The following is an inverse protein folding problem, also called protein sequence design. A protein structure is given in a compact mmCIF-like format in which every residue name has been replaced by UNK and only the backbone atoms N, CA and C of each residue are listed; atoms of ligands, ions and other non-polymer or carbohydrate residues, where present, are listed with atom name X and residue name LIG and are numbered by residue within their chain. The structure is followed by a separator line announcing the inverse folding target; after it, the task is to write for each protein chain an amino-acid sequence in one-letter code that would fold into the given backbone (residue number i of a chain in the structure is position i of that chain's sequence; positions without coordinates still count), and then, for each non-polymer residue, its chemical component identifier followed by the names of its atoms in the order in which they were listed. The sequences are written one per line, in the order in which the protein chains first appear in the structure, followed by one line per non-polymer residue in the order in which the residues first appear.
data_IF_639343280665
#
_entry.id   IF_639343280665
#
_cell.length_a   1.000
_cell.length_b   1.000
_cell.length_c   1.000
_cell.angle_alpha   90.00
_cell.angle_beta   90.00
_cell.angle_gamma   90.00
#
_symmetry.space_group_name_H-M   'P 1'
#
loop_
_entity.id
_entity.type
_entity.pdbx_description
1 polymer ?
#
# COMPACT_ATOMS: atom_id res chain seq x y z
N UNK A 1 10.78 23.35 9.38
CA UNK A 1 11.29 22.50 8.70
C UNK A 1 10.63 22.50 7.34
N UNK A 2 9.29 21.49 6.78
CA UNK A 2 8.74 21.49 5.53
C UNK A 2 8.80 22.45 4.52
N UNK A 3 7.97 23.20 5.00
CA UNK A 3 8.14 25.04 4.47
C UNK A 3 9.83 24.97 3.60
N UNK A 4 10.74 24.99 4.10
CA UNK A 4 12.14 25.31 3.93
C UNK A 4 12.74 23.66 2.86
N UNK A 5 12.11 22.94 3.05
CA UNK A 5 12.45 22.21 2.32
C UNK A 5 11.72 21.81 1.02
N UNK A 6 10.58 22.97 0.51
CA UNK A 6 9.99 23.48 -0.60
C UNK A 6 8.50 22.09 -0.85
N UNK A 7 8.00 21.64 0.86
CA UNK A 7 7.16 21.10 0.34
C UNK A 7 5.92 22.00 0.99
N UNK A 8 4.75 21.88 -0.09
CA UNK A 8 3.41 22.62 0.45
C UNK A 8 2.32 22.25 1.13
N UNK A 9 2.96 23.24 2.16
CA UNK A 9 2.25 22.87 3.39
C UNK A 9 1.12 23.41 3.38
N UNK A 10 0.00 24.30 2.59
CA UNK A 10 -0.98 24.79 2.20
C UNK A 10 -1.73 23.14 1.94
N UNK A 11 -1.47 22.79 0.87
CA UNK A 11 -1.93 21.54 0.09
C UNK A 11 -1.56 20.56 1.48
N UNK A 12 -0.72 20.17 2.28
CA UNK A 12 -0.96 19.19 3.11
C UNK A 12 -2.09 19.24 4.15
N UNK A 13 -2.07 20.52 4.66
CA UNK A 13 -2.95 20.82 5.14
C UNK A 13 -4.46 20.87 5.04
N UNK A 14 -5.00 20.92 3.57
CA UNK A 14 -5.96 20.86 2.84
C UNK A 14 -6.42 19.47 2.78
N UNK A 15 -5.46 18.70 2.81
CA UNK A 15 -5.72 16.90 2.20
C UNK A 15 -5.71 16.62 3.82
N UNK A 16 -5.61 17.00 4.60
CA UNK A 16 -5.40 16.59 6.38
C UNK A 16 -6.70 17.55 6.95
N UNK A 17 -7.91 18.33 6.81
CA UNK A 17 -8.77 18.88 6.52
C UNK A 17 -10.05 18.39 5.98
N UNK A 18 -9.84 17.09 4.82
CA UNK A 18 -10.73 16.22 3.87
C UNK A 18 -10.69 15.29 4.90
N UNK A 19 -9.63 14.88 5.21
CA UNK A 19 -9.72 13.57 5.65
C UNK A 19 -10.40 13.28 7.39
N UNK A 20 -10.04 14.27 7.58
CA UNK A 20 -10.77 15.09 9.22
C UNK A 20 -11.70 15.04 8.89
N UNK A 21 -12.85 15.40 8.06
CA UNK A 21 -14.15 15.69 7.57
C UNK A 21 -14.76 14.08 7.02
N UNK A 22 -14.21 13.32 6.51
CA UNK A 22 -14.83 12.39 5.66
C UNK A 22 -14.14 11.38 6.94
N UNK A 23 -13.50 11.28 8.10
CA UNK A 23 -13.83 10.40 9.68
C UNK A 23 -14.42 10.92 10.85
N UNK A 24 -14.61 12.23 10.38
CA UNK A 24 -15.08 13.07 11.91
C UNK A 24 -16.35 12.31 12.65
N UNK A 25 -16.86 12.09 13.76
CA UNK A 25 -18.01 11.89 14.71
C UNK A 25 -18.78 12.34 13.57
N UNK A 26 -20.23 10.87 13.64
CA UNK A 26 -21.53 11.57 13.21
C UNK A 26 -21.01 11.12 11.51
N UNK A 27 -19.83 10.83 10.76
CA UNK A 27 -19.85 10.31 9.26
C UNK A 27 -20.19 8.58 9.31
N UNK A 28 -21.69 8.07 8.71
CA UNK A 28 -21.76 7.14 8.57
C UNK A 28 -20.64 6.09 8.47
N UNK A 29 -20.88 4.97 9.04
CA UNK A 29 -19.81 3.43 9.09
C UNK A 29 -19.62 3.21 7.84
N UNK A 30 -20.42 3.13 6.60
CA UNK A 30 -20.28 2.77 5.35
C UNK A 30 -19.86 4.11 4.45
N UNK A 31 -19.40 5.34 5.06
CA UNK A 31 -18.70 6.57 4.65
C UNK A 31 -17.67 6.57 4.81
N UNK A 32 -17.25 6.42 6.22
CA UNK A 32 -16.44 6.76 6.97
C UNK A 32 -15.29 5.91 6.75
N UNK A 33 -13.94 6.04 5.69
CA UNK A 33 -13.19 5.09 5.51
C UNK A 33 -12.16 4.38 6.95
N UNK A 34 -11.77 5.10 7.50
CA UNK A 34 -11.17 5.15 8.86
C UNK A 34 -11.32 3.83 9.60
N UNK A 35 -12.84 4.07 10.10
CA UNK A 35 -13.64 3.35 10.84
C UNK A 35 -13.96 2.17 10.21
N UNK A 36 -14.17 2.08 8.75
CA UNK A 36 -14.44 0.94 8.13
C UNK A 36 -12.96 -0.16 7.52
N UNK A 37 -11.83 0.70 8.18
CA UNK A 37 -10.39 0.19 7.66
C UNK A 37 -10.19 -0.60 9.18
N UNK A 38 -10.46 0.12 10.50
CA UNK A 38 -10.09 -0.47 11.60
C UNK A 38 -11.39 -1.37 12.21
N UNK A 39 -12.49 -1.48 11.69
CA UNK A 39 -12.92 -2.57 11.69
C UNK A 39 -12.65 -3.89 11.10
N UNK A 40 -12.30 -4.19 10.08
CA UNK A 40 -11.95 -5.00 8.99
C UNK A 40 -10.69 -5.27 9.48
N UNK A 41 -9.67 -4.39 10.11
CA UNK A 41 -8.68 -5.11 10.84
C UNK A 41 -8.81 -5.45 12.03
N UNK A 42 -9.63 -5.35 12.61
CA UNK A 42 -9.94 -5.89 14.08
C UNK A 42 -11.02 -7.47 14.10
N UNK A 43 -11.72 -6.95 12.76
CA UNK A 43 -12.33 -8.63 12.15
C UNK A 43 -11.51 -9.68 12.21
N UNK A 44 -10.26 -9.29 11.14
CA UNK A 44 -9.13 -10.40 10.85
C UNK A 44 -8.43 -10.65 11.92
N UNK A 45 -7.76 -9.95 13.09
CA UNK A 45 -7.54 -10.10 14.32
C UNK A 45 -8.17 -10.85 15.41
N UNK A 46 -9.03 -10.78 15.19
CA UNK A 46 -10.29 -11.71 15.91
C UNK A 46 -10.42 -13.31 15.22
N UNK A 47 -10.03 -13.46 13.84
CA UNK A 47 -9.62 -14.65 13.04
C UNK A 47 -8.58 -15.33 12.73
N UNK A 48 -7.72 -14.60 13.84
CA UNK A 48 -6.07 -15.45 13.66
C UNK A 48 -5.20 -14.82 13.16
N UNK A 49 -5.36 -13.46 11.84
CA UNK A 49 -4.51 -12.64 11.30
C UNK A 49 -4.10 -11.74 11.94
N UNK A 50 -2.69 -11.72 12.52
CA UNK A 50 -1.91 -11.34 13.85
C UNK A 50 -0.65 -10.12 13.15
N UNK A 51 -0.59 -10.53 11.93
CA UNK A 51 0.28 -9.36 11.21
C UNK A 51 -0.35 -9.11 10.02
N UNK A 52 0.08 -7.47 9.64
CA UNK A 52 -0.16 -6.70 8.49
C UNK A 52 0.61 -6.20 7.93
N UNK A 53 0.60 -6.61 6.47
CA UNK A 53 1.84 -6.01 5.49
C UNK A 53 1.38 -5.10 4.98
N UNK A 54 1.77 -3.89 4.96
CA UNK A 54 1.62 -2.88 4.43
C UNK A 54 2.45 -2.86 2.58
N UNK A 55 1.72 -3.27 1.79
CA UNK A 55 2.50 -3.55 0.37
C UNK A 55 2.41 -2.28 -0.42
N UNK A 56 3.18 -2.07 -1.35
CA UNK A 56 3.63 -0.80 -2.02
C UNK A 56 4.46 -1.27 -3.45
N UNK A 57 3.77 -0.77 -4.61
CA UNK A 57 4.28 -0.84 -6.12
C UNK A 57 5.36 0.29 -6.32
N UNK A 58 5.11 1.27 -5.48
CA UNK A 58 5.72 2.42 -5.54
C UNK A 58 7.15 2.83 -4.67
N UNK A 59 8.29 2.83 -5.55
CA UNK A 59 9.14 2.74 -3.88
C UNK A 59 9.32 4.03 -3.61
N UNK A 60 8.79 5.09 -3.68
CA UNK A 60 9.01 6.44 -3.36
C UNK A 60 7.83 6.38 -1.57
N UNK A 61 6.85 5.50 -1.73
CA UNK A 61 6.35 4.81 -0.82
C UNK A 61 6.76 4.32 0.59
N UNK A 62 8.09 4.04 0.34
CA UNK A 62 9.21 3.30 1.38
C UNK A 62 9.09 3.58 2.67
N UNK A 63 9.11 5.29 2.93
CA UNK A 63 9.38 5.87 4.23
C UNK A 63 7.67 6.32 4.99
N UNK A 64 7.01 6.01 4.06
CA UNK A 64 5.31 6.07 4.85
C UNK A 64 5.12 4.83 5.01
N UNK A 65 5.65 3.83 5.03
CA UNK A 65 5.89 2.46 5.29
C UNK A 65 6.19 2.42 6.33
N UNK A 66 7.52 2.76 6.39
CA UNK A 66 8.35 2.97 7.55
C UNK A 66 7.69 3.91 9.29
N UNK A 67 7.27 4.57 8.72
CA UNK A 67 6.37 5.73 9.50
C UNK A 67 5.03 5.10 9.91
N UNK A 68 4.39 4.23 8.91
CA UNK A 68 3.39 3.28 9.31
C UNK A 68 3.36 2.66 10.30
N UNK A 69 4.53 1.72 10.32
CA UNK A 69 5.13 0.73 11.55
C UNK A 69 5.46 1.25 12.35
N UNK A 70 6.25 2.21 12.51
CA UNK A 70 6.24 3.01 14.19
C UNK A 70 4.72 3.74 14.70
N UNK A 71 4.11 4.37 13.70
CA UNK A 71 2.59 4.65 14.35
C UNK A 71 1.40 3.51 15.18
N UNK A 72 1.61 2.43 14.06
CA UNK A 72 0.57 1.05 14.30
C UNK A 72 1.72 0.05 15.83
N UNK A 73 3.02 0.05 15.74
CA UNK A 73 3.74 -0.68 16.28
C UNK A 73 3.44 0.12 18.12
N UNK A 74 3.47 1.11 17.78
CA UNK A 74 4.05 2.23 19.23
C UNK A 74 2.44 2.36 19.45
N UNK A 75 1.26 2.28 19.04
CA UNK A 75 -0.36 2.58 19.41
C UNK A 75 -1.20 1.29 19.89
N UNK A 76 -0.54 0.60 19.08
CA UNK A 76 -1.23 -1.03 19.49
C UNK A 76 -0.53 -2.00 20.10
N UNK A 77 0.89 -1.82 19.83
CA UNK A 77 1.43 -3.21 20.38
C UNK A 77 1.50 -2.97 21.68
N UNK A 78 0.54 -3.02 22.43
CA UNK A 78 0.56 -2.92 23.87
C UNK A 78 -0.54 -4.24 24.98
N UNK A 79 0.12 -4.58 26.22
CA UNK A 79 -0.73 -5.55 27.19
C UNK A 79 -0.69 -6.65 26.45
N UNK A 80 0.63 -7.16 25.85
CA UNK A 80 0.29 -8.57 25.05
C UNK A 80 -0.31 -8.90 23.96
N UNK A 81 -1.04 -7.72 22.90
CA UNK A 81 -1.96 -7.40 22.17
C UNK A 81 -1.23 -6.74 20.87
N UNK A 82 -2.31 -6.55 19.90
CA UNK A 82 -1.57 -5.83 19.03
C UNK A 82 -1.33 -6.58 17.72
N UNK A 83 -2.07 -6.16 16.53
CA UNK A 83 -1.47 -6.22 14.73
C UNK A 83 -0.02 -6.17 14.81
N UNK A 84 1.07 -7.10 14.01
CA UNK A 84 2.51 -6.78 14.02
C UNK A 84 2.13 -5.92 12.39
N UNK A 85 3.01 -4.58 12.36
CA UNK A 85 3.18 -4.07 11.24
C UNK A 85 4.12 -4.38 10.72
N UNK A 86 4.25 -4.97 9.52
CA UNK A 86 5.02 -5.04 8.68
C UNK A 86 5.15 -4.51 6.52
N UNK A 87 6.28 -4.08 6.18
CA UNK A 87 6.03 -4.00 5.27
C UNK A 87 6.83 -4.34 3.91
N UNK A 88 6.59 -4.62 2.80
CA UNK A 88 7.00 -4.92 1.46
C UNK A 88 7.16 -4.16 0.55
N UNK A 89 7.90 -3.99 -0.30
CA UNK A 89 7.93 -3.03 -1.47
C UNK A 89 8.19 -3.93 -2.96
N UNK A 90 6.76 -3.93 -3.58
CA UNK A 90 6.90 -4.49 -4.90
C UNK A 90 7.18 -3.86 -5.96
N UNK A 91 7.87 -4.16 -6.88
CA UNK A 91 7.43 -6.02 -7.18
C UNK A 91 9.29 -6.36 -6.69
N UNK A 92 9.87 -5.85 -6.16
CA UNK A 92 11.46 -6.03 -5.69
C UNK A 92 11.25 -7.50 -4.71
N UNK A 93 10.31 -7.30 -3.74
CA UNK A 93 9.97 -8.29 -2.76
C UNK A 93 9.36 -9.64 -2.95
N UNK A 94 8.74 -9.63 -4.53
CA UNK A 94 8.37 -10.57 -4.64
C UNK A 94 8.95 -11.96 -5.01
N UNK A 95 9.92 -12.07 -5.16
CA UNK A 95 10.75 -13.09 -5.09
C UNK A 95 11.40 -13.65 -3.77
N UNK A 96 11.06 -12.91 -2.69
CA UNK A 96 11.27 -13.03 -1.09
C UNK A 96 9.85 -13.35 0.11
N UNK A 97 9.68 -12.22 -0.22
CA UNK A 97 7.91 -11.93 0.57
C UNK A 97 7.28 -12.46 0.05
N UNK A 98 7.18 -12.30 -1.24
CA UNK A 98 6.00 -12.23 -1.78
C UNK A 98 5.58 -14.00 -1.71
N UNK A 99 6.81 -14.62 -2.25
CA UNK A 99 6.85 -16.37 -2.03
C UNK A 99 6.08 -16.36 -0.71
N UNK A 100 6.57 -15.99 0.81
CA UNK A 100 5.83 -16.26 2.01
C UNK A 100 4.47 -16.20 2.21
N UNK A 101 4.52 -14.85 1.40
CA UNK A 101 2.82 -14.57 1.70
C UNK A 101 1.92 -15.32 1.44
N UNK A 102 2.27 -16.12 -0.13
CA UNK A 102 1.39 -16.71 -1.11
C UNK A 102 1.51 -18.19 -0.61
N UNK A 103 3.00 -19.06 0.31
CA UNK A 103 2.80 -20.10 0.69
C UNK A 103 3.00 -20.53 1.96
N UNK A 104 3.11 -19.66 2.49
CA UNK A 104 3.44 -19.26 4.09
C UNK A 104 2.47 -19.82 4.84
N UNK A 105 2.12 -19.68 6.64
CA UNK A 105 1.31 -19.59 7.64
C UNK A 105 0.46 -18.77 6.99
N UNK A 106 -1.32 -18.92 7.21
CA UNK A 106 -1.95 -17.94 6.94
C UNK A 106 -2.22 -17.46 8.58
N UNK A 107 -1.46 -16.73 8.77
CA UNK A 107 -1.69 -15.34 9.96
C UNK A 107 -1.20 -13.71 9.61
N UNK A 108 -1.33 -13.79 8.65
CA UNK A 108 -0.82 -12.00 7.70
C UNK A 108 -1.83 -12.04 6.90
N UNK A 109 -2.78 -10.93 6.97
CA UNK A 109 -3.16 -10.23 5.40
C UNK A 109 -2.53 -8.96 5.07
N UNK A 110 -2.75 -8.59 3.88
CA UNK A 110 -2.07 -6.98 2.87
C UNK A 110 -3.08 -6.04 2.76
N UNK A 111 -2.01 -5.32 3.28
CA UNK A 111 -3.28 -3.28 2.73
C UNK A 111 -2.22 -2.88 2.08
N UNK A 112 -2.20 -2.71 0.69
CA UNK A 112 -1.83 -2.54 -1.03
C UNK A 112 -2.10 -1.23 -0.90
N UNK A 113 -1.13 -0.38 -1.01
CA UNK A 113 -1.55 1.01 -0.84
C UNK A 113 -1.45 1.47 -2.37
N UNK A 114 -2.17 1.57 -3.43
CA UNK A 114 -2.04 2.03 -4.76
C UNK A 114 -2.11 3.30 -4.81
N UNK A 115 -1.33 3.73 -6.30
CA UNK A 115 -1.71 5.09 -6.30
C UNK A 115 -2.05 5.58 -7.91
N UNK A 116 -3.64 5.80 -8.45
CA UNK A 116 -4.52 6.17 -9.23
C UNK A 116 -3.88 6.78 -10.37
N UNK A 117 -3.05 8.02 -10.25
CA UNK A 117 -2.39 8.91 -10.70
C UNK A 117 -0.57 8.95 -10.68
N UNK A 118 -0.03 8.15 -10.75
CA UNK A 118 1.27 8.22 -11.09
C UNK A 118 2.19 9.70 -11.66
N UNK A 119 3.06 10.48 -11.35
CA UNK A 119 3.54 11.29 -11.17
C UNK A 119 4.51 11.16 -12.85
N UNK A 120 5.35 9.76 -12.57
CA UNK A 120 6.45 9.56 -13.59
C UNK A 120 5.80 8.94 -15.03
N UNK A 121 5.93 9.16 -16.30
CA UNK A 121 5.04 8.51 -17.24
C UNK A 121 6.53 7.49 -18.06
N UNK A 122 7.37 7.27 -17.50
CA UNK A 122 8.81 6.87 -18.21
C UNK A 122 7.76 5.14 -19.26
N UNK A 123 8.96 5.28 -19.97
CA UNK A 123 8.43 4.05 -21.06
C UNK A 123 9.49 2.83 -21.57
N UNK A 124 9.06 1.95 -21.17
CA UNK A 124 9.84 1.19 -22.17
C UNK A 124 10.48 1.18 -23.31
N UNK A 125 11.65 1.38 -23.82
CA UNK A 125 12.58 1.04 -24.56
C UNK A 125 12.33 0.05 -25.29
N UNK A 126 13.09 0.20 -27.10
CA UNK A 126 12.60 -0.90 -27.36
C UNK A 126 14.54 -1.31 -27.54
N UNK A 127 14.88 -2.81 -27.14
CA UNK A 127 15.99 -2.99 -27.43
C UNK A 127 16.42 -4.17 -28.92
N UNK A 128 17.41 -3.30 -29.42
CA UNK A 128 17.53 -3.98 -31.27
C UNK A 128 17.64 -5.64 -31.03
N UNK A 129 18.43 -5.65 -30.44
CA UNK A 129 19.09 -7.25 -29.91
C UNK A 129 17.85 -7.95 -29.28
N UNK A 130 17.07 -7.49 -28.48
CA UNK A 130 16.09 -7.79 -27.74
C UNK A 130 16.42 -9.14 -26.97
N UNK A 131 17.97 -8.98 -25.99
CA UNK A 131 18.47 -9.40 -25.14
C UNK A 131 17.83 -10.34 -23.94
N UNK A 132 16.79 -9.51 -23.51
CA UNK A 132 16.14 -10.03 -22.62
C UNK A 132 15.16 -10.47 -22.33
N UNK A 133 14.63 -10.34 -24.15
CA UNK A 133 13.24 -11.27 -24.28
C UNK A 133 11.92 -10.10 -24.17
N UNK A 134 12.41 -9.00 -23.34
CA UNK A 134 11.06 -8.27 -23.16
C UNK A 134 10.65 -7.05 -23.99
N UNK A 135 10.84 -6.89 -25.43
CA UNK A 135 10.07 -5.90 -26.36
C UNK A 135 9.05 -6.22 -26.60
N UNK A 136 8.17 -7.25 -26.17
CA UNK A 136 7.06 -7.56 -25.82
C UNK A 136 6.12 -6.29 -25.03
N UNK A 137 7.39 -5.66 -24.23
CA UNK A 137 6.86 -4.34 -23.18
C UNK A 137 6.92 -3.20 -23.78
N UNK A 138 7.41 -2.87 -24.95
CA UNK A 138 7.99 -1.92 -25.69
C UNK A 138 6.72 -0.65 -25.37
N UNK A 139 7.29 0.64 -25.28
CA UNK A 139 6.03 1.23 -25.35
C UNK A 139 5.11 1.46 -24.12
N UNK A 140 4.76 0.11 -23.29
CA UNK A 140 4.30 0.68 -22.10
C UNK A 140 4.73 1.51 -20.95
N UNK A 141 3.88 1.65 -20.07
CA UNK A 141 4.56 2.73 -19.47
C UNK A 141 5.20 2.18 -17.51
N UNK A 142 6.06 1.94 -17.43
CA UNK A 142 6.27 1.59 -16.13
C UNK A 142 5.10 1.11 -15.12
N UNK A 143 4.24 2.47 -15.03
CA UNK A 143 3.16 2.45 -13.85
C UNK A 143 2.13 1.30 -14.57
N UNK A 144 2.17 1.19 -15.69
CA UNK A 144 0.90 0.31 -16.13
C UNK A 144 1.27 -1.28 -15.81
N UNK A 145 2.41 -1.38 -15.97
CA UNK A 145 3.47 -2.90 -16.07
C UNK A 145 2.79 -3.16 -14.40
N UNK A 146 3.80 -2.13 -13.43
CA UNK A 146 3.26 -1.88 -11.82
C UNK A 146 1.79 -2.19 -11.27
N UNK A 147 1.37 -1.67 -12.31
CA UNK A 147 -0.45 -2.07 -11.77
C UNK A 147 -0.74 -2.96 -11.99
N UNK A 148 -0.70 -3.80 -13.30
CA UNK A 148 -1.49 -5.28 -14.02
C UNK A 148 -0.42 -6.45 -13.18
N UNK A 149 0.99 -6.03 -12.69
CA UNK A 149 1.64 -6.52 -11.36
C UNK A 149 0.46 -6.95 -10.08
N UNK A 150 0.41 -5.94 -9.66
CA UNK A 150 -0.52 -5.20 -8.23
C UNK A 150 -1.69 -6.16 -8.59
N UNK A 151 -2.31 -6.25 -9.61
CA UNK A 151 -3.93 -6.76 -9.48
C UNK A 151 -3.26 -8.31 -9.68
N UNK A 152 -2.71 -8.54 -10.47
CA UNK A 152 -2.14 -9.97 -10.73
C UNK A 152 -1.80 -10.66 -9.36
N UNK A 153 -1.17 -9.88 -8.13
CA UNK A 153 -0.48 -10.78 -6.95
C UNK A 153 -1.92 -10.59 -6.04
N UNK A 154 -2.62 -9.09 -5.94
CA UNK A 154 -3.48 -9.68 -4.82
C UNK A 154 -4.56 -10.53 -5.75
N UNK A 155 -5.02 -11.12 -6.92
CA UNK A 155 -5.51 -12.04 -7.05
C UNK A 155 -5.34 -13.07 -6.41
N UNK A 156 -3.61 -13.43 -6.75
CA UNK A 156 -3.11 -14.87 -6.45
C UNK A 156 -3.22 -15.35 -5.03
N UNK A 157 -2.78 -13.83 -4.26
CA UNK A 157 -3.06 -14.23 -3.02
C UNK A 157 -3.94 -14.31 -2.64
N UNK A 158 -5.40 -13.19 -2.35
CA UNK A 158 -6.81 -13.54 -2.27
C UNK A 158 -7.09 -15.34 -2.84
N UNK A 159 -6.66 -15.90 -4.17
CA UNK A 159 -7.30 -17.03 -4.48
C UNK A 159 -6.35 -18.24 -2.84
N UNK A 160 -4.97 -17.88 -3.23
CA UNK A 160 -4.05 -18.33 -1.77
C UNK A 160 -5.09 -18.08 -0.37
N UNK A 161 -5.96 -17.52 -0.14
CA UNK A 161 -6.69 -17.64 1.24
C UNK A 161 -5.87 -16.49 2.59
N UNK A 162 -4.96 -15.38 1.72
CA UNK A 162 -4.73 -14.07 1.88
C UNK A 162 -5.52 -12.82 1.80
N UNK A 163 -5.93 -12.67 3.26
CA UNK A 163 -6.74 -11.30 2.95
C UNK A 163 -6.32 -10.35 2.08
N UNK A 164 -6.87 -9.52 1.39
CA UNK A 164 -5.89 -8.17 1.13
C UNK A 164 -7.45 -6.98 1.17
N UNK A 165 -6.95 -5.83 1.62
CA UNK A 165 -7.12 -4.98 1.77
C UNK A 165 -6.23 -3.68 0.53
N UNK A 166 -7.33 -2.50 -0.03
CA UNK A 166 -6.51 -1.97 -1.10
C UNK A 166 -6.87 -0.37 -0.55
N UNK A 167 -5.86 0.48 -0.25
CA UNK A 167 -5.86 1.74 0.08
C UNK A 167 -5.63 2.41 -1.42
N UNK A 168 -6.28 3.08 -2.16
CA UNK A 168 -6.11 3.59 -3.17
C UNK A 168 -6.00 5.60 -2.91
N UNK A 169 -4.76 6.06 -3.33
CA UNK A 169 -4.48 7.46 -2.87
C UNK A 169 -4.75 8.00 -4.65
N UNK A 170 -5.25 9.09 -4.29
CA UNK A 170 -4.85 9.80 -6.15
C UNK A 170 -3.52 10.14 -6.66
N UNK A 171 -2.97 10.71 -5.81
CA UNK A 171 -1.66 11.17 -5.85
C UNK A 171 -0.19 11.03 -5.17
N UNK A 172 0.73 10.64 -5.22
CA UNK A 172 1.64 10.82 -4.41
C UNK A 172 1.76 12.76 -4.14
N UNK A 173 1.34 13.51 -3.51
CA UNK A 173 1.71 15.04 -3.66
C UNK A 173 1.31 15.20 -2.34
N UNK A 174 1.78 16.32 -1.56
CA UNK A 174 1.63 16.98 -0.21
C UNK A 174 0.10 16.61 -0.17
N UNK A 175 -1.02 16.66 -0.73
CA UNK A 175 -2.24 16.89 -0.42
C UNK A 175 -3.05 15.20 -0.12
N UNK A 176 -2.12 14.23 -0.51
CA UNK A 176 -2.63 13.09 -0.58
C UNK A 176 -2.24 12.67 0.54
#
# INVERSE_FOLDING_TARGET
PLAAAGIDIRSLLAGACEMERATADGVPFDENPAARYAAVRNILYRQGFMIEILASYEPQLQYLAEWWKQLFGESEGKQGRGIFPASVTFTADLHSMGQYIQEGERTLFETVVSVAAPEHRVKIGSDPDNLDGLNFLTGKRLSEINHTAELGVSLAHADGGVPNLRIEIPRMDARS
#
